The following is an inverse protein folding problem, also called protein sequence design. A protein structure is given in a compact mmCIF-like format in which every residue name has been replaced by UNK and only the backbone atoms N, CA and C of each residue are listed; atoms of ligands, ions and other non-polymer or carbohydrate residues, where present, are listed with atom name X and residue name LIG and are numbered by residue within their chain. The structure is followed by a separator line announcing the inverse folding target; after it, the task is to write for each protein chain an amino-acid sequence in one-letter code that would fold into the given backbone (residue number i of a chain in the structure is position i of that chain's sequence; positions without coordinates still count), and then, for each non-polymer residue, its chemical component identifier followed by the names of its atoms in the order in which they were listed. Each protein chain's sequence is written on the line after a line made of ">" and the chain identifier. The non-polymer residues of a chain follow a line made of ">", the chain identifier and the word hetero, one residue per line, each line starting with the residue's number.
data_IF_387815809374
#
_entry.id   IF_387815809374
#
_cell.length_a   1.000
_cell.length_b   1.000
_cell.length_c   1.000
_cell.angle_alpha   90.00
_cell.angle_beta   90.00
_cell.angle_gamma   90.00
#
_symmetry.space_group_name_H-M   'P 1'
#
loop_
_entity.id
_entity.type
_entity.pdbx_description
1 polymer ?
#
# COMPACT_ATOMS: atom_id res chain seq x y z
N UNK A 1 6.18 13.27 25.34
CA UNK A 1 7.45 12.71 25.20
C UNK A 1 7.83 11.59 25.21
N UNK A 2 8.27 11.20 26.15
CA UNK A 2 9.27 9.68 26.70
C UNK A 2 7.98 8.62 26.26
N UNK A 3 6.61 8.29 26.72
CA UNK A 3 5.54 7.10 26.31
C UNK A 3 5.87 7.17 25.05
N UNK A 4 5.41 8.14 23.96
CA UNK A 4 5.68 7.88 22.73
C UNK A 4 7.14 7.21 21.57
N UNK A 5 7.71 7.39 22.63
CA UNK A 5 9.37 7.34 21.63
C UNK A 5 9.31 5.47 22.42
N UNK A 6 9.03 5.22 23.50
CA UNK A 6 8.98 3.88 24.52
C UNK A 6 7.76 2.75 23.39
N UNK A 7 6.82 3.34 23.24
CA UNK A 7 5.56 2.72 22.37
C UNK A 7 6.44 2.79 21.17
N UNK A 8 7.02 3.75 20.57
CA UNK A 8 7.17 3.40 19.14
C UNK A 8 8.36 2.27 18.66
N UNK A 9 9.29 1.80 19.82
CA UNK A 9 10.45 1.41 19.90
C UNK A 9 9.90 -0.54 19.79
N UNK A 10 8.78 -0.59 20.58
CA UNK A 10 8.15 -1.91 21.18
C UNK A 10 7.47 -1.87 19.34
N UNK A 11 6.72 -1.05 18.84
CA UNK A 11 6.06 -1.07 17.39
C UNK A 11 7.03 -1.64 16.20
N UNK A 12 8.09 -0.78 15.94
CA UNK A 12 8.94 -0.83 15.42
C UNK A 12 9.99 -2.40 15.53
N UNK A 13 10.21 -3.03 16.55
CA UNK A 13 10.22 -4.59 16.41
C UNK A 13 9.08 -5.79 15.91
N UNK A 14 7.98 -5.30 16.00
CA UNK A 14 6.95 -6.36 15.08
C UNK A 14 6.38 -5.43 14.11
N UNK A 15 6.86 -4.24 13.55
CA UNK A 15 6.10 -3.55 12.00
C UNK A 15 7.37 -2.14 11.41
N UNK A 16 7.36 -2.65 10.54
CA UNK A 16 7.93 -1.65 10.01
C UNK A 16 7.46 -0.48 9.76
N UNK A 17 7.50 0.85 10.40
CA UNK A 17 7.19 1.80 10.13
C UNK A 17 8.09 2.93 9.27
N UNK A 18 6.73 3.20 8.38
CA UNK A 18 7.27 4.47 6.94
C UNK A 18 6.79 5.36 7.39
N UNK A 19 7.59 6.41 6.80
CA UNK A 19 7.03 7.83 6.78
C UNK A 19 5.55 8.13 5.73
N UNK A 20 4.74 8.56 6.65
CA UNK A 20 3.39 9.58 6.15
C UNK A 20 3.20 9.44 4.62
N UNK A 21 4.01 11.01 4.69
CA UNK A 21 4.14 11.62 3.19
C UNK A 21 4.25 10.62 2.28
N UNK A 22 5.60 9.61 2.37
CA UNK A 22 5.58 9.14 1.06
C UNK A 22 4.59 7.98 0.48
N UNK A 23 3.87 7.50 1.68
CA UNK A 23 3.26 6.45 1.28
C UNK A 23 2.22 7.58 0.74
N UNK A 24 1.10 8.41 1.13
CA UNK A 24 0.77 9.40 0.62
C UNK A 24 0.61 9.89 -0.95
N UNK A 25 1.73 9.97 -0.94
CA UNK A 25 2.39 10.57 -2.22
C UNK A 25 1.76 9.54 -3.36
N UNK A 26 2.36 8.44 -3.08
CA UNK A 26 2.14 7.03 -4.14
C UNK A 26 0.44 6.71 -4.32
N UNK A 27 0.03 6.72 -2.89
CA UNK A 27 -1.46 6.45 -2.78
C UNK A 27 -1.91 7.16 -4.06
N UNK A 28 -2.29 8.48 -3.30
CA UNK A 28 -2.83 9.34 -4.51
C UNK A 28 -2.18 9.40 -6.08
N UNK A 29 -1.14 9.18 -6.22
CA UNK A 29 -0.54 8.95 -7.39
C UNK A 29 -1.67 7.75 -8.24
N UNK A 30 -1.76 6.56 -7.10
CA UNK A 30 -2.51 5.42 -8.03
C UNK A 30 -3.74 5.98 -7.83
N UNK A 31 -4.39 6.76 -7.35
CA UNK A 31 -5.78 7.16 -7.18
C UNK A 31 -6.24 7.70 -8.14
N UNK A 32 -5.25 8.94 -8.29
CA UNK A 32 -5.35 9.54 -10.06
C UNK A 32 -5.07 8.59 -11.31
N UNK A 33 -4.55 7.53 -10.97
CA UNK A 33 -4.56 6.99 -12.79
C UNK A 33 -5.00 5.55 -12.50
N UNK A 34 -5.92 4.99 -11.28
CA UNK A 34 -6.51 3.64 -11.37
C UNK A 34 -8.31 4.24 -10.82
N UNK A 35 -9.11 3.47 -11.43
CA UNK A 35 -10.56 3.51 -10.60
C UNK A 35 -10.73 2.63 -9.41
N UNK A 36 -9.65 2.44 -8.36
CA UNK A 36 -9.97 1.17 -7.44
C UNK A 36 -10.28 2.22 -5.87
N UNK A 37 -10.53 1.53 -4.67
CA UNK A 37 -10.71 2.64 -3.50
C UNK A 37 -9.38 3.22 -3.15
N UNK A 38 -9.23 3.65 -2.23
CA UNK A 38 -8.75 4.79 -1.53
C UNK A 38 -7.59 3.67 -0.59
N UNK A 39 -8.33 3.01 -0.61
CA UNK A 39 -7.64 2.13 0.80
C UNK A 39 -6.59 0.93 -0.37
N UNK A 40 -7.08 0.64 -1.20
CA UNK A 40 -6.59 -0.06 -2.18
C UNK A 40 -5.08 0.61 -2.74
N UNK A 41 -5.39 1.65 -3.17
CA UNK A 41 -4.53 2.43 -3.46
C UNK A 41 -2.80 2.57 -2.04
N UNK A 42 -3.49 2.76 -1.10
CA UNK A 42 -2.54 2.67 0.38
C UNK A 42 -2.24 1.71 0.51
N UNK A 43 -2.02 -0.08 -0.28
CA UNK A 43 -1.87 -1.10 0.29
C UNK A 43 -1.04 -1.09 -1.27
N UNK A 44 -1.05 -0.67 -2.74
CA UNK A 44 -0.33 -1.04 -3.23
C UNK A 44 1.10 0.06 -3.25
N UNK A 45 0.57 0.84 -2.68
CA UNK A 45 1.35 2.31 -2.30
C UNK A 45 3.18 1.44 -0.98
N UNK A 46 1.88 0.56 -0.40
CA UNK A 46 2.80 0.31 1.05
C UNK A 46 4.23 -0.88 0.34
N UNK A 47 2.71 -1.85 -0.69
CA UNK A 47 4.00 -2.64 -1.41
C UNK A 47 5.15 -2.20 -2.26
N UNK A 48 4.83 -1.05 -3.03
CA UNK A 48 5.98 -0.32 -3.55
C UNK A 48 6.99 -0.22 -3.29
N UNK A 49 7.03 0.54 -1.39
CA UNK A 49 8.39 0.98 -1.29
C UNK A 49 8.66 0.19 -0.47
N UNK A 50 7.75 -0.95 -0.02
CA UNK A 50 8.29 -2.33 0.56
C UNK A 50 9.28 -3.32 -0.24
N UNK A 51 8.96 -2.94 -1.43
CA UNK A 51 9.63 -4.22 -2.79
C UNK A 51 8.45 -5.22 -2.38
N UNK A 52 6.93 -5.03 -1.45
CA UNK A 52 6.77 -6.66 -1.09
C UNK A 52 5.30 -6.48 -2.05
N UNK A 53 5.06 -8.00 -1.77
CA UNK A 53 3.62 -8.55 -2.95
C UNK A 53 2.48 -7.92 -2.00
N UNK A 54 1.68 -6.93 -3.35
CA UNK A 54 0.39 -6.75 -2.45
C UNK A 54 -0.90 -8.01 -3.09
N UNK A 55 -1.37 -7.93 -1.78
CA UNK A 55 -2.44 -9.67 -1.86
C UNK A 55 -3.76 -8.65 -1.68
N UNK A 56 -4.51 -9.06 -2.82
CA UNK A 56 -5.97 -8.44 -2.98
C UNK A 56 -7.17 -9.98 -3.16
N UNK A 57 -8.26 -9.66 -2.47
CA UNK A 57 -9.28 -10.66 -2.52
C UNK A 57 -9.35 -10.58 -4.34
N UNK A 58 -9.87 -11.48 -5.34
CA UNK A 58 -10.17 -11.42 -6.30
C UNK A 58 -11.64 -10.84 -6.83
N UNK A 59 -11.35 -9.35 -6.58
CA UNK A 59 -12.53 -8.34 -6.50
C UNK A 59 -12.52 -8.24 -7.82
N UNK A 60 -13.64 -7.46 -8.39
CA UNK A 60 -14.02 -7.03 -10.12
C UNK A 60 -12.94 -5.67 -10.50
N UNK A 61 -13.20 -5.10 -9.47
CA UNK A 61 -12.53 -3.35 -10.15
C UNK A 61 -10.86 -4.00 -10.21
N UNK A 62 -10.26 -4.90 -9.25
CA UNK A 62 -8.54 -4.43 -9.21
C UNK A 62 -8.59 -5.69 -10.63
N UNK A 63 -9.33 -7.00 -11.13
CA UNK A 63 -9.29 -7.41 -11.86
C UNK A 63 -9.51 -7.02 -13.51
N UNK A 64 -10.72 -5.59 -13.51
CA UNK A 64 -10.57 -4.45 -14.67
C UNK A 64 -9.36 -3.59 -14.70
N UNK A 65 -9.06 -3.06 -13.40
CA UNK A 65 -7.85 -2.16 -13.85
C UNK A 65 -6.32 -2.89 -14.25
N UNK A 66 -6.24 -4.64 -13.68
CA UNK A 66 -5.04 -5.05 -14.45
C UNK A 66 -5.46 -5.36 -15.53
N UNK A 67 -6.00 -5.88 -16.29
CA UNK A 67 -6.85 -5.51 -17.45
C UNK A 67 -6.51 -4.44 -18.29
N UNK A 68 -6.81 -3.01 -17.65
CA UNK A 68 -6.17 -1.86 -18.72
C UNK A 68 -4.80 -1.93 -18.41
N UNK A 69 -4.31 -2.27 -17.51
CA UNK A 69 -2.87 -1.98 -16.91
C UNK A 69 -2.09 -2.53 -15.88
N UNK A 70 -1.30 -3.46 -16.18
CA UNK A 70 -0.60 -3.81 -15.04
C UNK A 70 -0.06 -2.78 -13.82
N UNK A 71 -0.39 -3.19 -12.85
CA UNK A 71 0.41 -2.77 -11.61
C UNK A 71 1.57 -2.41 -11.92
N UNK A 72 2.60 -1.70 -11.33
CA UNK A 72 4.11 -1.46 -10.91
C UNK A 72 4.79 -2.09 -9.52
N UNK A 73 4.05 -3.14 -9.11
CA UNK A 73 4.08 -3.96 -8.12
C UNK A 73 3.78 -5.11 -8.28
N UNK A 74 4.57 -6.04 -7.51
CA UNK A 74 3.92 -7.41 -7.63
C UNK A 74 2.55 -8.07 -6.67
N UNK A 75 1.61 -8.52 -7.65
CA UNK A 75 0.51 -8.41 -7.10
C UNK A 75 -0.09 -9.75 -7.22
N UNK A 76 -0.32 -10.80 -6.36
CA UNK A 76 -1.48 -11.67 -5.63
C UNK A 76 -3.25 -11.63 -5.62
N UNK A 77 -3.75 -12.60 -6.65
CA UNK A 77 -5.06 -12.38 -6.27
C UNK A 77 -5.50 -13.70 -5.45
N UNK A 78 -6.17 -13.43 -4.55
CA UNK A 78 -6.84 -15.04 -4.31
C UNK A 78 -8.27 -14.92 -4.23
#
# INVERSE_FOLDING_TARGET
>A
EKFALEKTAIIKNAAKIELEFKIRDIAGKYKCERAISLADCYVLATAKINSAIAIFKKEQEIVDELNKKPFDVNLILF
#
